data_IF_184282300326
#
_entry.id   IF_184282300326
#
_cell.length_a   1.000
_cell.length_b   1.000
_cell.length_c   1.000
_cell.angle_alpha   90.00
_cell.angle_beta   90.00
_cell.angle_gamma   90.00
#
_symmetry.space_group_name_H-M   'P 1'
#
loop_
_entity.id
_entity.type
_entity.pdbx_description
1 polymer ?
#
# COMPACT_ATOMS: atom_id res chain seq x y z
N UNK A 1 -7.59 6.18 -53.39
CA UNK A 1 -7.79 7.01 -52.30
C UNK A 1 -8.61 6.08 -51.04
N UNK A 2 -9.24 5.71 -51.21
CA UNK A 2 -10.11 4.38 -50.22
C UNK A 2 -9.09 3.59 -49.71
N UNK A 3 -8.72 2.84 -51.07
CA UNK A 3 -7.95 1.28 -50.42
C UNK A 3 -6.63 1.87 -49.63
N UNK A 4 -5.82 2.81 -50.06
CA UNK A 4 -4.91 3.84 -48.50
C UNK A 4 -5.55 4.16 -47.61
N UNK A 5 -6.81 4.31 -47.43
CA UNK A 5 -7.28 4.79 -46.00
C UNK A 5 -8.33 3.33 -45.09
N UNK A 6 -7.86 2.64 -45.57
CA UNK A 6 -8.26 0.91 -44.95
C UNK A 6 -6.78 0.51 -44.76
N UNK A 7 -5.87 0.90 -45.46
CA UNK A 7 -4.44 0.29 -45.30
C UNK A 7 -3.61 1.10 -43.68
N UNK A 8 -4.27 2.13 -44.15
CA UNK A 8 -3.67 3.17 -43.05
C UNK A 8 -4.71 2.85 -41.70
N UNK A 9 -5.95 2.77 -41.37
CA UNK A 9 -6.88 2.19 -40.37
C UNK A 9 -6.60 0.97 -40.18
N UNK A 10 -6.15 -0.06 -40.74
CA UNK A 10 -5.52 -1.95 -40.04
C UNK A 10 -4.48 -1.58 -39.63
N UNK A 11 -3.49 -0.66 -40.28
CA UNK A 11 -2.38 -0.15 -39.59
C UNK A 11 -2.13 0.02 -38.15
N UNK A 12 -3.19 1.52 -38.02
CA UNK A 12 -3.23 1.86 -36.61
C UNK A 12 -4.19 0.78 -35.46
N UNK A 13 -5.25 0.11 -36.41
CA UNK A 13 -6.05 -0.81 -35.43
C UNK A 13 -5.07 -2.21 -35.01
N UNK A 14 -3.95 -2.54 -35.57
CA UNK A 14 -2.98 -3.13 -35.53
C UNK A 14 -1.75 -3.25 -34.43
N UNK A 15 -1.52 -1.73 -34.40
CA UNK A 15 -0.34 -0.98 -33.61
C UNK A 15 -1.14 -0.66 -32.46
N UNK A 16 -2.72 -0.40 -31.98
CA UNK A 16 -3.20 -0.27 -31.02
C UNK A 16 -3.48 -1.89 -30.06
N UNK A 17 -3.55 -2.80 -30.96
CA UNK A 17 -3.92 -4.08 -30.79
C UNK A 17 -2.74 -4.49 -30.00
N UNK A 18 -1.07 -4.42 -30.95
CA UNK A 18 0.09 -4.64 -30.33
C UNK A 18 0.24 -3.60 -29.26
N UNK A 19 0.29 -2.16 -28.89
CA UNK A 19 -0.12 -1.62 -27.54
C UNK A 19 -0.80 -2.24 -26.80
N UNK A 20 -1.97 -2.59 -26.90
CA UNK A 20 -2.50 -3.53 -26.06
C UNK A 20 -2.28 -4.39 -24.95
N UNK A 21 -1.66 -5.21 -26.13
CA UNK A 21 -0.69 -6.17 -25.04
C UNK A 21 0.49 -6.38 -24.53
N UNK A 22 1.33 -5.95 -25.36
CA UNK A 22 2.77 -5.24 -24.77
C UNK A 22 2.87 -4.55 -23.90
N UNK A 23 1.91 -3.27 -23.60
CA UNK A 23 2.36 -2.32 -22.78
C UNK A 23 1.87 -2.46 -21.19
N UNK A 24 0.82 -3.73 -20.98
CA UNK A 24 0.16 -3.79 -19.59
C UNK A 24 1.53 -4.86 -19.55
N UNK A 25 1.96 -5.69 -20.13
CA UNK A 25 2.88 -6.72 -19.77
C UNK A 25 4.31 -6.38 -19.38
N UNK A 26 5.17 -5.14 -19.82
CA UNK A 26 6.29 -4.37 -19.74
C UNK A 26 6.13 -3.52 -18.33
N UNK A 27 4.83 -2.92 -18.34
CA UNK A 27 5.16 -2.15 -16.93
C UNK A 27 4.52 -3.23 -15.60
N UNK A 28 4.00 -4.19 -15.95
CA UNK A 28 3.68 -5.27 -14.71
C UNK A 28 5.15 -5.93 -14.51
N UNK A 29 5.51 -5.87 -15.37
CA UNK A 29 7.56 -6.95 -14.71
C UNK A 29 8.03 -5.40 -14.27
N UNK A 30 7.94 -4.60 -14.35
CA UNK A 30 8.97 -3.62 -13.88
C UNK A 30 8.15 -3.17 -12.78
N UNK A 31 7.33 -3.48 -12.26
CA UNK A 31 6.23 -3.02 -10.42
C UNK A 31 7.06 -4.14 -9.94
N UNK A 32 6.69 -5.53 -10.94
CA UNK A 32 7.33 -6.60 -9.72
C UNK A 32 8.69 -7.13 -9.41
N UNK A 33 9.62 -6.73 -10.37
CA UNK A 33 10.66 -5.68 -10.28
C UNK A 33 11.35 -4.92 -9.02
N UNK A 34 10.48 -3.67 -9.06
CA UNK A 34 10.59 -3.08 -8.02
C UNK A 34 10.05 -3.48 -6.53
N UNK A 35 9.22 -3.94 -6.42
CA UNK A 35 8.51 -4.52 -4.90
C UNK A 35 9.08 -5.87 -4.70
N UNK A 36 9.81 -6.55 -5.77
CA UNK A 36 10.98 -7.68 -5.29
C UNK A 36 12.56 -7.28 -4.76
N UNK A 37 11.97 -5.44 -5.24
CA UNK A 37 13.91 -6.05 -5.20
C UNK A 37 14.79 -5.99 -3.73
N UNK A 38 14.02 -6.20 -2.55
CA UNK A 38 14.60 -6.32 -1.18
C UNK A 38 13.88 -7.62 -1.00
N UNK A 39 13.83 -8.32 -1.83
CA UNK A 39 13.45 -9.90 -1.58
C UNK A 39 11.76 -9.70 -1.59
N UNK A 40 10.94 -11.36 -1.52
CA UNK A 40 9.86 -11.49 -1.45
C UNK A 40 9.03 -11.84 -2.94
N UNK A 41 8.00 -12.14 -3.33
CA UNK A 41 7.70 -12.15 -4.77
C UNK A 41 6.34 -11.10 -4.95
N UNK A 42 6.23 -10.58 -5.51
CA UNK A 42 5.19 -9.55 -5.92
C UNK A 42 4.80 -9.87 -7.28
N UNK A 43 3.26 -9.90 -7.72
CA UNK A 43 2.28 -10.11 -8.86
C UNK A 43 1.77 -9.06 -8.86
N UNK A 44 1.88 -8.34 -10.30
CA UNK A 44 1.45 -6.85 -10.55
C UNK A 44 0.29 -7.23 -11.81
N UNK A 45 -1.03 -6.52 -11.55
CA UNK A 45 -1.47 -7.17 -12.93
C UNK A 45 -2.40 -5.35 -13.66
N UNK A 46 -2.16 -5.27 -14.45
CA UNK A 46 -3.01 -3.59 -14.65
C UNK A 46 -3.93 -3.72 -15.88
N UNK A 47 -4.70 -3.48 -15.93
CA UNK A 47 -6.01 -3.58 -16.68
C UNK A 47 -6.05 -1.75 -17.37
N UNK A 48 -6.39 -1.71 -18.70
CA UNK A 48 -6.42 -0.87 -18.78
C UNK A 48 -7.40 -0.55 -20.42
N UNK A 49 -8.56 -0.40 -20.28
CA UNK A 49 -9.42 -0.28 -21.74
C UNK A 49 -9.95 1.41 -22.13
N UNK A 50 -9.57 2.19 -23.15
CA UNK A 50 -8.44 1.74 -24.14
C UNK A 50 -6.81 1.45 -23.21
N UNK A 51 -6.28 0.65 -24.13
CA UNK A 51 -4.78 0.76 -23.68
C UNK A 51 -3.53 2.12 -23.51
N UNK A 52 -3.98 2.58 -24.52
CA UNK A 52 -3.24 4.19 -24.66
C UNK A 52 -3.46 5.12 -23.82
N UNK A 53 -4.71 4.29 -22.66
CA UNK A 53 -4.45 5.61 -21.26
C UNK A 53 -3.55 5.17 -20.38
N UNK A 54 -2.55 4.18 -20.74
CA UNK A 54 -1.44 3.70 -19.72
C UNK A 54 -0.20 4.85 -20.28
N UNK A 55 -0.39 5.39 -21.08
CA UNK A 55 0.66 6.05 -21.86
C UNK A 55 0.21 7.43 -21.23
N UNK A 56 -0.84 7.81 -20.98
CA UNK A 56 -1.15 9.13 -20.16
C UNK A 56 -1.15 8.65 -18.80
N UNK A 57 -0.73 7.76 -18.12
CA UNK A 57 -0.57 7.23 -16.69
C UNK A 57 -2.04 7.28 -15.99
N UNK A 58 -3.16 6.56 -16.94
CA UNK A 58 -4.54 6.11 -16.63
C UNK A 58 -4.91 4.52 -16.75
N UNK A 59 -5.22 4.17 -15.90
CA UNK A 59 -6.03 2.52 -15.58
C UNK A 59 -7.34 3.01 -15.68
N UNK A 60 -8.21 0.97 -16.24
CA UNK A 60 -9.42 0.68 -15.30
C UNK A 60 -9.11 -0.08 -14.23
N UNK A 61 -8.07 -0.88 -13.74
CA UNK A 61 -7.93 -1.62 -12.88
C UNK A 61 -6.41 -2.05 -12.22
N UNK A 62 -6.21 -1.68 -10.98
CA UNK A 62 -4.72 -2.58 -10.63
C UNK A 62 -4.80 -3.58 -10.03
N UNK A 63 -4.23 -4.19 -9.98
CA UNK A 63 -4.24 -5.42 -8.93
C UNK A 63 -2.50 -6.26 -8.43
N UNK A 64 -2.36 -6.07 -7.39
CA UNK A 64 -1.23 -6.05 -6.72
C UNK A 64 -1.15 -7.24 -5.57
N UNK A 65 -0.59 -7.96 -5.98
CA UNK A 65 -0.25 -9.51 -4.83
C UNK A 65 1.32 -9.49 -4.34
N UNK A 66 1.48 -9.38 -3.23
CA UNK A 66 2.27 -9.33 -2.59
C UNK A 66 2.62 -10.41 -1.40
N UNK A 67 4.15 -10.98 -1.17
CA UNK A 67 4.27 -11.87 -0.45
C UNK A 67 5.80 -12.09 0.20
N UNK A 68 6.36 -11.85 1.39
CA UNK A 68 7.42 -12.16 1.92
C UNK A 68 8.46 -10.76 1.56
N UNK A 69 7.57 -9.33 1.65
CA UNK A 69 8.26 -8.06 1.62
C UNK A 69 8.81 -7.26 2.69
N UNK A 70 9.82 -6.65 2.83
CA UNK A 70 10.11 -5.88 3.51
C UNK A 70 10.34 -4.55 3.51
N UNK A 71 9.40 -3.50 4.49
CA UNK A 71 9.29 -2.45 3.84
C UNK A 71 9.92 -1.45 5.39
N UNK A 72 10.69 -0.94 4.92
CA UNK A 72 11.51 0.00 5.69
C UNK A 72 10.61 1.51 6.21
N UNK A 73 9.75 1.70 7.32
CA UNK A 73 8.61 2.65 7.34
C UNK A 73 9.03 3.77 7.74
N UNK A 74 10.10 3.66 8.07
CA UNK A 74 11.27 5.27 8.43
C UNK A 74 11.80 5.93 6.94
N UNK A 75 12.29 5.21 6.24
CA UNK A 75 12.87 4.93 4.96
C UNK A 75 11.81 5.39 3.60
N UNK A 76 10.78 5.72 3.98
CA UNK A 76 9.94 5.93 3.40
C UNK A 76 9.63 7.32 3.22
N UNK A 77 10.76 7.87 2.47
CA UNK A 77 11.29 9.41 2.13
C UNK A 77 10.02 9.95 1.70
N UNK A 78 9.18 10.88 2.60
CA UNK A 78 8.01 11.28 2.38
C UNK A 78 7.18 12.22 0.62
N UNK A 79 7.97 10.97 -0.17
CA UNK A 79 7.40 11.00 -1.62
C UNK A 79 6.98 9.81 -2.38
N UNK A 80 6.46 8.77 -1.49
CA UNK A 80 5.47 7.68 -1.94
C UNK A 80 4.13 7.84 -2.04
N UNK A 81 4.09 8.60 -2.65
CA UNK A 81 2.23 9.36 -3.26
C UNK A 81 2.21 7.48 -3.79
N UNK A 82 1.72 6.77 -2.84
CA UNK A 82 1.02 5.45 -3.06
C UNK A 82 -0.46 5.61 -3.10
N UNK A 83 -0.92 6.59 -3.03
CA UNK A 83 -2.78 6.88 -3.09
C UNK A 83 -2.26 7.80 -4.54
N UNK A 84 -1.47 8.39 -5.12
CA UNK A 84 -1.75 9.03 -6.13
C UNK A 84 -1.03 8.22 -7.22
N UNK A 85 -0.40 7.47 -6.85
CA UNK A 85 -0.47 6.24 -8.38
C UNK A 85 -1.27 5.28 -8.37
N UNK A 86 -2.39 4.81 -7.58
CA UNK A 86 -3.73 4.06 -7.49
C UNK A 86 -4.93 5.06 -7.56
N UNK A 87 -4.38 6.43 -7.62
CA UNK A 87 -5.56 7.64 -8.23
C UNK A 87 -5.93 7.11 -9.83
N UNK A 88 -4.66 7.00 -10.17
CA UNK A 88 -4.54 6.70 -11.90
C UNK A 88 -5.59 5.93 -12.17
N UNK A 89 -5.88 4.30 -11.50
CA UNK A 89 -6.82 3.41 -11.89
C UNK A 89 -8.72 3.68 -11.47
N UNK A 90 -9.32 3.60 -12.00
CA UNK A 90 -10.70 3.58 -11.56
C UNK A 90 -10.88 2.38 -10.33
N UNK A 91 -10.04 1.22 -10.68
CA UNK A 91 -10.24 0.09 -9.85
C UNK A 91 -8.67 -0.39 -8.88
N UNK A 92 -8.80 -0.51 -7.68
CA UNK A 92 -7.35 -0.54 -7.18
C UNK A 92 -7.63 -1.94 -6.43
N UNK A 93 -6.90 -2.98 -6.42
CA UNK A 93 -6.82 -4.24 -5.32
C UNK A 93 -5.48 -4.91 -4.80
N UNK A 94 -4.63 -4.41 -3.63
CA UNK A 94 -3.94 -4.14 -3.41
C UNK A 94 -3.92 -5.33 -2.17
N UNK A 95 -2.73 -6.43 -2.22
CA UNK A 95 -3.24 -7.15 -1.22
C UNK A 95 -1.48 -8.06 -0.65
N UNK A 96 -0.78 -8.00 0.46
CA UNK A 96 0.15 -8.07 0.59
C UNK A 96 0.04 -8.89 1.54
N UNK A 97 1.11 -10.26 1.96
CA UNK A 97 1.06 -10.97 2.83
C UNK A 97 2.23 -11.13 3.30
N UNK A 98 2.58 -11.45 4.55
CA UNK A 98 3.80 -11.53 4.95
C UNK A 98 5.20 -11.08 5.15
N UNK A 99 4.60 -9.79 5.23
CA UNK A 99 5.35 -8.59 5.20
C UNK A 99 6.02 -8.02 6.65
N UNK A 100 7.07 -7.41 6.77
CA UNK A 100 7.94 -6.85 7.97
C UNK A 100 7.50 -5.24 7.74
N UNK A 101 7.27 -4.54 8.81
CA UNK A 101 7.42 -3.23 8.77
C UNK A 101 7.45 -2.50 9.72
N UNK A 102 9.16 -2.26 10.23
CA UNK A 102 9.80 -1.94 11.03
C UNK A 102 9.72 -3.24 12.43
N UNK A 103 9.54 -3.00 13.50
CA UNK A 103 9.24 -3.49 14.53
C UNK A 103 8.06 -4.83 14.24
N UNK A 104 7.03 -4.57 13.36
CA UNK A 104 5.66 -5.47 12.85
C UNK A 104 6.41 -6.23 11.98
N UNK A 105 5.59 -7.37 12.70
CA UNK A 105 5.50 -8.76 11.92
C UNK A 105 4.02 -8.31 11.22
N UNK A 106 3.60 -7.75 9.88
CA UNK A 106 2.46 -8.00 9.15
C UNK A 106 2.18 -8.57 8.70
N UNK A 107 1.02 -9.50 8.95
CA UNK A 107 0.49 -11.00 8.00
C UNK A 107 -0.14 -10.25 6.84
N UNK A 108 -0.80 -9.25 7.08
CA UNK A 108 -1.69 -8.78 5.80
C UNK A 108 -1.85 -7.59 5.52
N UNK A 109 -2.05 -6.74 4.70
CA UNK A 109 -2.37 -5.39 4.20
C UNK A 109 -3.13 -5.75 3.27
N UNK A 110 -4.70 -4.94 2.90
CA UNK A 110 -5.47 -4.94 2.27
C UNK A 110 -5.64 -3.36 2.09
N UNK A 111 -5.45 -3.12 0.57
CA UNK A 111 -6.07 -1.75 0.12
C UNK A 111 -6.76 -2.21 -0.99
N UNK A 112 -8.30 -1.85 -1.16
CA UNK A 112 -9.34 -1.80 -2.13
C UNK A 112 -9.98 -0.42 -2.65
N UNK A 113 -10.42 -0.44 -3.83
CA UNK A 113 -11.00 0.61 -4.10
C UNK A 113 -12.27 0.39 -5.65
N UNK A 114 -13.74 0.26 -5.71
CA UNK A 114 -14.00 -0.46 -6.53
C UNK A 114 -14.58 0.39 -7.06
N UNK A 115 -14.59 1.60 -7.23
CA UNK A 115 -14.74 2.41 -7.94
C UNK A 115 -14.13 3.93 -7.48
N UNK A 116 -13.97 4.87 -8.98
CA UNK A 116 -12.99 6.32 -8.20
C UNK A 116 -13.83 7.01 -7.53
N UNK A 117 -15.03 6.87 -7.03
CA UNK A 117 -16.18 7.77 -6.16
C UNK A 117 -15.90 6.99 -4.58
N UNK A 118 -15.46 6.04 -4.95
CA UNK A 118 -15.63 5.17 -3.26
C UNK A 118 -13.93 5.58 -2.81
N UNK A 119 -14.25 5.24 -1.19
CA UNK A 119 -13.21 5.58 -0.36
C UNK A 119 -12.23 4.33 -0.49
N UNK A 120 -10.84 4.66 -0.20
CA UNK A 120 -9.67 3.69 -0.14
C UNK A 120 -10.42 2.47 1.27
N UNK A 121 -10.71 1.20 1.35
CA UNK A 121 -11.23 0.24 2.20
C UNK A 121 -9.41 -0.45 2.15
N UNK A 122 -9.11 0.37 3.68
CA UNK A 122 -7.51 0.37 3.94
C UNK A 122 -7.65 -1.26 5.18
N UNK A 123 -7.19 -2.27 5.63
CA UNK A 123 -7.06 -3.57 6.43
C UNK A 123 -5.54 -4.17 6.91
N UNK A 124 -5.22 -4.02 7.82
CA UNK A 124 -4.10 -4.33 8.15
C UNK A 124 -4.55 -5.56 9.53
N UNK A 125 -3.52 -6.28 9.65
CA UNK A 125 -3.54 -7.38 10.50
C UNK A 125 -1.66 -7.28 10.52
N UNK A 126 -1.12 -6.81 11.89
CA UNK A 126 -0.10 -7.19 12.65
C UNK A 126 0.31 -7.71 13.92
N UNK A 127 1.45 -7.82 14.05
CA UNK A 127 1.76 -8.30 15.30
C UNK A 127 2.88 -7.63 15.80
N UNK A 128 2.92 -7.19 17.39
CA UNK A 128 4.46 -6.83 17.27
C UNK A 128 4.42 -7.71 18.94
N UNK A 129 6.17 -7.43 19.16
CA UNK A 129 6.55 -8.24 20.83
C UNK A 129 6.72 -6.97 21.22
N UNK A 130 6.95 -7.08 22.44
CA UNK A 130 7.36 -6.01 23.75
C UNK A 130 8.63 -5.64 23.30
N UNK A 131 10.14 -6.86 23.01
CA UNK A 131 11.33 -7.37 22.57
C UNK A 131 11.43 -6.37 21.26
N UNK A 132 10.65 -6.54 19.83
CA UNK A 132 11.04 -5.59 18.97
C UNK A 132 10.57 -4.52 19.12
N UNK A 133 9.63 -4.08 19.83
CA UNK A 133 9.19 -2.19 20.15
C UNK A 133 10.69 -1.74 20.87
N UNK A 134 11.00 -2.70 22.13
CA UNK A 134 12.15 -1.71 22.67
C UNK A 134 13.33 -1.94 21.96
N UNK A 135 14.17 -2.95 20.99
CA UNK A 135 15.47 -2.68 20.23
C UNK A 135 14.96 -2.01 19.45
N UNK A 136 13.53 -1.80 19.03
CA UNK A 136 13.87 -0.63 17.84
C UNK A 136 13.56 0.96 18.50
N UNK A 137 13.44 0.66 19.90
CA UNK A 137 13.36 2.23 20.00
C UNK A 137 14.33 2.13 20.81
N UNK A 138 15.16 1.01 21.26
CA UNK A 138 16.94 1.54 21.74
C UNK A 138 17.75 2.40 20.34
N UNK A 139 17.45 1.32 19.30
CA UNK A 139 18.32 1.54 18.84
C UNK A 139 18.33 2.72 17.62
N UNK A 140 16.82 3.43 17.61
CA UNK A 140 16.57 4.29 16.08
C UNK A 140 15.70 5.47 17.46
N UNK A 141 15.83 5.70 18.50
CA UNK A 141 14.85 7.11 19.20
C UNK A 141 15.78 7.15 20.59
N UNK A 142 16.52 7.77 20.08
CA UNK A 142 17.12 9.49 20.64
C UNK A 142 17.07 10.45 20.17
N UNK A 143 15.58 10.62 20.22
CA UNK A 143 14.20 11.29 19.74
C UNK A 143 13.37 11.44 20.10
N UNK A 144 12.31 12.74 20.12
CA UNK A 144 11.31 12.96 20.31
C UNK A 144 10.04 11.82 21.06
N UNK A 145 9.86 10.75 20.12
CA UNK A 145 9.62 9.38 20.39
C UNK A 145 9.68 8.43 21.65
N UNK A 146 10.62 8.87 22.08
CA UNK A 146 11.06 8.54 23.65
C UNK A 146 10.42 8.86 25.02
N UNK A 147 9.60 9.70 24.85
CA UNK A 147 8.65 10.68 25.71
C UNK A 147 7.40 9.62 26.07
N UNK A 148 7.00 9.18 24.59
CA UNK A 148 5.59 8.19 24.41
C UNK A 148 5.52 6.72 25.01
N UNK A 149 7.05 6.25 24.93
CA UNK A 149 7.90 5.06 25.23
C UNK A 149 7.42 4.55 26.94
N UNK A 150 8.14 5.95 27.39
CA UNK A 150 8.46 5.90 29.05
C UNK A 150 7.10 5.82 29.92
N UNK A 151 5.82 6.56 28.66
CA UNK A 151 4.14 6.16 29.78
C UNK A 151 4.05 4.97 29.15
N UNK A 152 3.85 4.43 28.55
CA UNK A 152 3.75 2.47 28.33
C UNK A 152 5.00 1.69 28.97
N UNK A 153 5.70 2.29 29.30
CA UNK A 153 6.44 1.31 30.30
C UNK A 153 6.26 1.71 31.30
N UNK A 154 5.59 3.16 31.73
CA UNK A 154 5.02 2.86 33.10
C UNK A 154 3.64 1.94 33.42
N UNK A 155 3.15 1.73 32.28
CA UNK A 155 1.49 0.69 32.17
C UNK A 155 1.85 -0.51 31.74
N UNK A 156 1.59 -1.47 32.87
CA UNK A 156 1.16 -2.65 33.00
C UNK A 156 0.99 -4.30 31.79
N UNK A 157 1.97 -3.30 30.54
CA UNK A 157 1.94 -4.65 29.75
C UNK A 157 2.82 -5.57 30.04
N UNK A 158 2.23 -7.02 30.18
CA UNK A 158 3.39 -7.45 30.78
C UNK A 158 4.59 -7.78 29.76
N UNK A 159 5.99 -7.42 29.53
CA UNK A 159 6.87 -7.75 28.94
C UNK A 159 6.89 -9.56 28.73
N UNK A 160 6.19 -10.51 28.01
CA UNK A 160 5.55 -11.37 27.40
C UNK A 160 6.42 -11.23 26.25
N UNK A 161 7.03 -12.81 26.22
CA UNK A 161 7.37 -13.12 24.57
C UNK A 161 6.22 -13.40 23.50
N UNK A 162 5.06 -13.02 23.63
CA UNK A 162 3.78 -13.36 23.45
C UNK A 162 3.35 -11.99 22.16
N UNK A 163 3.47 -12.20 21.00
CA UNK A 163 2.94 -11.35 19.77
C UNK A 163 1.88 -11.02 20.09
N UNK A 164 1.65 -9.44 20.52
CA UNK A 164 0.46 -8.42 20.75
C UNK A 164 -0.15 -8.13 19.39
N UNK A 165 -1.04 -8.99 18.91
CA UNK A 165 -2.11 -8.68 17.88
C UNK A 165 -2.52 -7.60 17.48
N UNK A 166 -2.28 -6.71 16.51
CA UNK A 166 -2.44 -5.38 15.66
C UNK A 166 -3.69 -5.79 14.71
N UNK A 167 -4.92 -4.92 14.50
CA UNK A 167 -5.52 -4.84 13.87
C UNK A 167 -6.19 -3.57 13.34
N UNK A 168 -5.83 -3.09 12.40
CA UNK A 168 -6.78 -1.71 11.62
C UNK A 168 -7.42 -2.00 10.73
N UNK A 169 -8.71 -1.47 10.76
CA UNK A 169 -9.57 -1.30 9.44
C UNK A 169 -9.94 0.36 8.99
N UNK A 170 -9.58 1.04 8.02
CA UNK A 170 -9.91 2.38 7.58
C UNK A 170 -10.39 2.81 7.02
N UNK A 171 -11.33 3.36 6.22
CA UNK A 171 -11.55 4.20 4.89
C UNK A 171 -10.76 5.42 4.96
N UNK A 172 -9.73 5.58 3.93
CA UNK A 172 -9.56 6.64 2.96
C UNK A 172 -9.79 7.05 1.72
N UNK A 173 -10.16 8.29 2.18
CA UNK A 173 -10.30 9.13 0.59
C UNK A 173 -8.84 9.45 0.21
N UNK A 174 -8.56 9.66 -1.09
CA UNK A 174 -7.48 10.57 -1.61
C UNK A 174 -7.72 11.57 -1.95
N UNK A 175 -7.39 13.09 -1.70
CA UNK A 175 -7.39 13.86 -2.72
C UNK A 175 -6.29 14.22 -3.16
N UNK A 176 -6.08 14.63 -4.42
CA UNK A 176 -4.76 14.69 -4.96
C UNK A 176 -3.58 14.01 -4.59
N UNK A 177 -3.82 12.62 -4.38
CA UNK A 177 -2.96 11.86 -4.01
C UNK A 177 -2.36 11.82 -2.76
N UNK A 178 -3.06 12.85 -1.97
CA UNK A 178 -3.27 12.95 -0.78
C UNK A 178 -4.03 12.12 -0.28
N UNK A 179 -3.14 10.77 1.27
CA UNK A 179 -4.65 10.28 1.78
C UNK A 179 -5.10 10.84 2.95
N UNK A 180 -6.50 11.19 3.05
CA UNK A 180 -7.46 11.63 4.23
C UNK A 180 -8.19 10.45 5.03
N UNK A 181 -8.03 10.45 6.12
CA UNK A 181 -8.46 9.37 6.68
C UNK A 181 -9.94 9.77 7.04
N UNK A 182 -11.30 9.22 7.38
CA UNK A 182 -12.31 9.20 7.31
C UNK A 182 -12.85 8.89 8.21
N UNK A 183 -12.76 7.55 8.51
CA UNK A 183 -12.84 6.49 9.88
C UNK A 183 -11.59 5.62 9.86
N UNK A 184 -11.34 5.31 11.38
CA UNK A 184 -10.36 4.59 11.50
C UNK A 184 -10.95 3.90 12.75
N UNK A 185 -11.47 2.70 12.58
CA UNK A 185 -11.26 1.58 14.09
C UNK A 185 -9.37 0.68 14.31
N UNK A 186 -9.80 0.30 15.27
CA UNK A 186 -8.74 -0.38 15.68
C UNK A 186 -8.19 -1.35 16.82
N UNK A 187 -7.95 -2.25 16.86
CA UNK A 187 -7.72 -3.06 17.95
C UNK A 187 -6.28 -3.37 18.39
N UNK A 188 -5.71 -3.91 19.77
CA UNK A 188 -4.46 -4.09 20.19
C UNK A 188 -4.79 -5.50 21.17
N UNK A 189 -4.75 -6.26 20.58
CA UNK A 189 -4.60 -7.57 21.65
C UNK A 189 -6.44 -7.87 22.09
N UNK A 190 -6.95 -7.35 20.49
CA UNK A 190 -8.55 -7.43 20.29
C UNK A 190 -9.37 -6.17 21.50
N UNK A 191 -8.71 -5.39 22.17
CA UNK A 191 -8.95 -4.26 22.81
C UNK A 191 -9.07 -3.46 21.82
N UNK A 192 -10.56 -2.39 21.38
CA UNK A 192 -10.77 -1.37 20.82
C UNK A 192 -9.62 -0.15 21.40
N UNK A 193 -8.95 -0.17 20.62
CA UNK A 193 -7.94 1.10 20.44
C UNK A 193 -8.65 2.24 19.79
N UNK A 194 -9.98 2.52 19.66
CA UNK A 194 -9.84 3.71 18.70
C UNK A 194 -8.76 4.82 18.54
N UNK A 195 -8.82 5.71 20.03
CA UNK A 195 -7.91 6.45 19.58
C UNK A 195 -6.56 6.19 19.64
N UNK A 196 -5.95 5.06 19.53
CA UNK A 196 -4.55 4.98 19.35
C UNK A 196 -4.54 4.43 17.90
N UNK A 197 -5.28 4.14 17.40
CA UNK A 197 -6.22 3.61 15.37
C UNK A 197 -6.12 5.15 15.05
N UNK A 198 -6.47 5.74 15.25
CA UNK A 198 -6.80 7.08 14.79
C UNK A 198 -5.42 7.70 14.84
N UNK A 199 -3.97 7.65 16.00
CA UNK A 199 -3.23 8.61 16.12
C UNK A 199 -2.50 7.69 14.94
N UNK A 200 -2.10 6.06 14.74
CA UNK A 200 -1.70 5.41 13.97
C UNK A 200 -1.78 5.79 12.76
N UNK A 201 -2.90 5.77 12.21
CA UNK A 201 -3.16 5.88 11.01
C UNK A 201 -3.22 7.65 10.65
N UNK A 202 -3.60 8.32 11.16
CA UNK A 202 -2.77 9.63 11.20
C UNK A 202 -0.83 9.38 10.83
N UNK A 203 -0.73 8.84 11.16
CA UNK A 203 0.94 8.95 11.49
C UNK A 203 0.77 8.50 10.05
N UNK A 204 0.65 7.11 9.57
CA UNK A 204 0.24 6.74 8.45
C UNK A 204 0.44 7.54 7.15
N UNK A 205 -0.75 8.71 7.51
CA UNK A 205 -1.46 9.20 6.41
C UNK A 205 -0.22 9.97 6.01
N UNK A 206 0.47 10.76 7.28
CA UNK A 206 1.50 12.16 7.05
C UNK A 206 2.52 11.57 6.52
N UNK A 207 2.66 9.83 6.45
CA UNK A 207 4.70 9.59 5.77
C UNK A 207 4.07 8.86 4.53
N UNK A 208 3.02 8.89 4.08
CA UNK A 208 2.51 8.06 2.36
C UNK A 208 2.43 9.90 1.52
#
# INVERSE_FOLDING_TARGET
MRRALLYAAAAIVVLLVASQLAVPAYLEHRAEKRLTAKGGHAQVTIDALPAVRLLFNDGSRIKVRGDGLHVDLLNANGNSQVFGELDRFNQADVRLTRMSAGPFAVRQVTIARHSTSDPYALVISASVTARALSSYAGNELAGPVGGLIGKIASGVVPFSAEPIPVEVDANIRSRDGRPEVETVDGSVAGVSAGPLAAAIAAAIADRL
#
